data_IF_882900604075
#
_entry.id   IF_882900604075
#
_cell.length_a   1.000
_cell.length_b   1.000
_cell.length_c   1.000
_cell.angle_alpha   90.00
_cell.angle_beta   90.00
_cell.angle_gamma   90.00
#
_symmetry.space_group_name_H-M   'P 1'
#
loop_
_entity.id
_entity.type
_entity.pdbx_description
1 polymer ?
#
# COMPACT_ATOMS: atom_id res chain seq x y z
N UNK A 1 -0.46 2.18 24.01
CA UNK A 1 -1.45 1.01 23.03
C UNK A 1 -2.54 2.02 22.37
N UNK A 2 -2.12 2.46 21.17
CA UNK A 2 -2.85 3.36 20.41
C UNK A 2 -4.40 2.70 20.02
N UNK A 3 -4.97 3.83 19.53
CA UNK A 3 -6.97 3.42 19.11
C UNK A 3 -6.54 2.27 18.32
N UNK A 4 -6.97 1.15 18.11
CA UNK A 4 -7.00 0.30 17.17
C UNK A 4 -7.29 0.68 15.27
N UNK A 5 -7.15 0.94 14.91
CA UNK A 5 -7.40 1.49 13.36
C UNK A 5 -8.50 0.70 12.77
N UNK A 6 -9.86 0.91 12.48
CA UNK A 6 -10.70 0.54 12.24
C UNK A 6 -10.90 0.47 10.73
N UNK A 7 -9.98 -0.43 9.53
CA UNK A 7 -10.14 -0.33 8.60
C UNK A 7 -11.43 -0.60 7.85
N UNK A 8 -12.14 -1.13 8.03
CA UNK A 8 -13.59 -1.22 7.44
C UNK A 8 -14.45 -0.35 7.53
N UNK A 9 -14.19 1.10 8.30
CA UNK A 9 -14.67 2.34 8.45
C UNK A 9 -13.85 2.69 6.99
N UNK A 10 -12.67 2.75 7.11
CA UNK A 10 -11.45 3.43 6.22
C UNK A 10 -11.65 2.94 4.73
N UNK A 11 -11.65 1.78 4.50
CA UNK A 11 -11.83 1.13 3.21
C UNK A 11 -13.35 1.59 2.51
N UNK A 12 -14.23 1.72 3.62
CA UNK A 12 -15.92 2.37 3.28
C UNK A 12 -15.60 4.01 2.90
N UNK A 13 -14.53 4.91 3.58
CA UNK A 13 -14.79 6.39 3.25
C UNK A 13 -13.77 6.45 2.43
N UNK A 14 -12.57 5.91 2.31
CA UNK A 14 -11.66 6.08 0.77
C UNK A 14 -12.11 5.43 -0.35
N UNK A 15 -13.06 4.66 -0.73
CA UNK A 15 -13.66 3.91 -1.91
C UNK A 15 -14.60 4.86 -2.14
N UNK A 16 -15.72 5.37 -0.88
CA UNK A 16 -16.68 6.10 -1.32
C UNK A 16 -16.12 7.93 -1.56
N UNK A 17 -14.72 8.19 -1.12
CA UNK A 17 -14.21 9.62 -1.51
C UNK A 17 -13.56 9.08 -3.19
N UNK A 18 -12.85 8.26 -3.51
CA UNK A 18 -12.71 7.87 -4.45
C UNK A 18 -13.38 7.58 -5.63
N UNK A 19 -15.28 7.36 -5.78
CA UNK A 19 -15.86 7.49 -6.39
C UNK A 19 -16.61 8.86 -6.73
N UNK A 20 -16.34 9.34 -5.80
CA UNK A 20 -16.95 10.93 -6.14
C UNK A 20 -15.97 11.73 -6.76
N UNK A 21 -14.59 11.26 -6.74
CA UNK A 21 -13.64 12.09 -7.61
C UNK A 21 -13.33 12.01 -9.13
N UNK A 22 -13.07 10.77 -8.59
CA UNK A 22 -13.13 9.80 -10.41
C UNK A 22 -13.94 10.08 -11.41
N UNK A 23 -15.25 10.20 -11.08
CA UNK A 23 -16.66 10.54 -11.17
C UNK A 23 -16.25 12.16 -11.86
N UNK A 24 -16.16 13.21 -11.43
CA UNK A 24 -15.43 14.35 -12.20
C UNK A 24 -14.73 14.32 -12.65
N UNK A 25 -13.33 13.30 -12.87
CA UNK A 25 -12.32 13.73 -14.04
C UNK A 25 -12.69 13.07 -15.06
N UNK A 26 -11.72 13.75 -16.27
CA UNK A 26 -12.20 13.75 -17.47
C UNK A 26 -11.70 12.20 -17.77
N UNK A 27 -12.32 11.15 -18.45
CA UNK A 27 -12.22 9.90 -18.59
C UNK A 27 -10.60 9.31 -19.00
N UNK A 28 -9.98 9.92 -19.85
CA UNK A 28 -8.90 10.38 -20.64
C UNK A 28 -7.48 10.84 -20.10
N UNK A 29 -8.18 11.28 -18.68
CA UNK A 29 -7.14 12.98 -17.77
C UNK A 29 -5.67 11.72 -17.73
N UNK A 30 -4.92 12.27 -17.69
CA UNK A 30 -3.46 11.41 -17.15
C UNK A 30 -3.43 11.12 -15.39
N UNK A 31 -3.00 10.04 -15.21
CA UNK A 31 -2.79 9.97 -13.55
C UNK A 31 -1.29 9.61 -13.47
N UNK A 32 -1.46 11.31 -12.71
CA UNK A 32 0.26 12.01 -12.39
C UNK A 32 1.44 11.05 -11.77
N UNK A 33 1.08 10.27 -11.05
CA UNK A 33 1.78 8.96 -9.74
C UNK A 33 1.68 7.30 -10.82
N UNK A 34 0.42 7.37 -11.54
CA UNK A 34 0.96 5.95 -12.75
C UNK A 34 1.10 6.37 -14.22
N UNK A 35 1.96 6.51 -15.05
CA UNK A 35 2.01 7.56 -15.90
C UNK A 35 1.35 6.49 -17.27
N UNK A 36 1.26 5.02 -17.15
CA UNK A 36 0.56 4.60 -18.22
C UNK A 36 -1.20 4.33 -17.99
N UNK A 37 -1.51 5.29 -16.72
CA UNK A 37 -2.94 4.88 -16.54
C UNK A 37 -3.58 6.66 -17.06
N UNK A 38 -4.86 6.42 -17.43
CA UNK A 38 -5.88 7.54 -17.73
C UNK A 38 -6.45 7.29 -16.28
N UNK A 39 -7.84 8.29 -16.00
CA UNK A 39 -8.56 8.10 -15.34
C UNK A 39 -9.57 6.59 -14.99
N UNK A 40 -9.76 6.58 -16.32
CA UNK A 40 -10.62 5.11 -16.64
C UNK A 40 -10.20 4.14 -16.16
N UNK A 41 -8.66 4.09 -16.34
CA UNK A 41 -8.03 2.51 -16.08
C UNK A 41 -7.53 2.75 -14.60
N UNK A 42 -7.66 3.61 -13.93
CA UNK A 42 -7.56 4.20 -12.78
C UNK A 42 -8.64 2.95 -11.47
N UNK A 43 -9.84 3.81 -12.19
CA UNK A 43 -10.99 3.25 -11.92
C UNK A 43 -11.72 1.70 -12.18
N UNK A 44 -10.93 1.20 -13.35
CA UNK A 44 -11.14 0.26 -13.74
C UNK A 44 -9.72 -0.18 -12.57
N UNK A 45 -8.56 -0.61 -12.11
CA UNK A 45 -7.88 -1.02 -11.70
C UNK A 45 -8.39 -1.16 -10.56
N UNK A 46 -9.38 -0.29 -9.23
CA UNK A 46 -9.57 -0.40 -8.34
C UNK A 46 -10.61 -1.29 -8.33
N UNK A 47 -11.85 -0.89 -8.96
CA UNK A 47 -12.84 -1.58 -9.14
C UNK A 47 -12.39 -3.61 -8.90
N UNK A 48 -11.56 -3.57 -10.13
CA UNK A 48 -10.74 -5.07 -10.22
C UNK A 48 -10.52 -5.64 -9.11
N UNK A 49 -9.58 -4.84 -8.51
CA UNK A 49 -8.83 -5.10 -6.94
C UNK A 49 -9.76 -5.48 -6.09
N UNK A 50 -10.82 -4.82 -5.93
CA UNK A 50 -11.88 -4.74 -5.21
C UNK A 50 -12.83 -5.80 -5.06
N UNK A 51 -13.10 -6.28 -6.47
CA UNK A 51 -14.31 -6.93 -6.68
C UNK A 51 -12.91 -8.92 -6.77
N UNK A 52 -11.83 -8.89 -6.77
CA UNK A 52 -10.82 -9.99 -6.34
C UNK A 52 -11.14 -10.36 -5.31
N UNK A 53 -10.66 -9.57 -4.22
CA UNK A 53 -10.64 -9.77 -2.82
C UNK A 53 -11.77 -9.87 -2.42
N UNK A 54 -12.68 -9.67 -2.59
CA UNK A 54 -14.40 -10.28 -2.26
C UNK A 54 -14.87 -11.47 -3.01
N UNK A 55 -14.25 -11.59 -4.05
CA UNK A 55 -14.41 -12.83 -4.07
C UNK A 55 -13.10 -14.12 -3.61
N UNK A 56 -12.22 -13.95 -3.29
CA UNK A 56 -11.28 -14.58 -2.41
C UNK A 56 -12.26 -15.25 -1.02
N UNK A 57 -12.51 -13.40 -0.62
CA UNK A 57 -12.85 -13.84 0.85
C UNK A 57 -14.67 -14.75 0.63
N UNK A 58 -15.24 -13.89 -0.12
CA UNK A 58 -16.92 -14.88 -0.46
C UNK A 58 -16.66 -16.22 -0.70
N UNK A 59 -15.57 -16.53 -1.45
CA UNK A 59 -15.55 -18.04 -2.06
C UNK A 59 -14.68 -19.31 -1.77
N UNK A 60 -13.70 -18.79 -0.75
CA UNK A 60 -12.48 -19.08 0.06
C UNK A 60 -11.99 -19.95 -1.36
N UNK A 61 -11.67 -18.92 -2.47
CA UNK A 61 -10.71 -19.36 -3.42
C UNK A 61 -9.34 -18.58 -3.34
N UNK A 62 -8.24 -19.40 -3.63
CA UNK A 62 -6.57 -18.95 -3.91
C UNK A 62 -6.78 -17.75 -4.76
N UNK A 63 -5.87 -17.27 -5.16
CA UNK A 63 -5.37 -15.97 -5.86
C UNK A 63 -5.87 -16.46 -7.82
N UNK A 64 -5.34 -17.41 -7.83
CA UNK A 64 -5.49 -17.53 -9.67
C UNK A 64 -7.10 -17.77 -9.71
N UNK A 65 -7.48 -18.68 -8.72
CA UNK A 65 -8.86 -18.98 -9.00
C UNK A 65 -10.35 -17.89 -8.74
N UNK A 66 -9.69 -17.09 -8.09
CA UNK A 66 -10.12 -15.70 -8.06
C UNK A 66 -10.09 -15.22 -9.16
N UNK A 67 -9.02 -14.28 -9.89
CA UNK A 67 -8.68 -14.00 -11.16
C UNK A 67 -9.64 -14.55 -11.82
N UNK A 68 -9.35 -15.84 -12.40
CA UNK A 68 -10.45 -16.75 -13.54
C UNK A 68 -11.84 -15.93 -13.57
N UNK A 69 -12.21 -15.64 -12.27
CA UNK A 69 -13.89 -14.87 -11.98
C UNK A 69 -13.96 -13.53 -12.54
N UNK A 70 -12.86 -13.22 -12.46
CA UNK A 70 -12.98 -11.28 -12.87
C UNK A 70 -13.55 -11.21 -14.14
N UNK A 71 -15.05 -10.84 -14.25
CA UNK A 71 -15.29 -9.98 -15.54
C UNK A 71 -14.56 -9.54 -16.69
N UNK A 72 -15.02 -9.37 -17.74
CA UNK A 72 -14.15 -8.50 -18.99
C UNK A 72 -14.33 -7.04 -18.47
N UNK A 73 -13.61 -6.01 -18.95
CA UNK A 73 -13.78 -4.51 -18.30
C UNK A 73 -14.89 -4.34 -19.57
N UNK A 74 -15.49 -3.34 -18.57
CA UNK A 74 -16.88 -2.48 -19.31
C UNK A 74 -16.65 -1.28 -20.39
N UNK A 75 -17.00 -1.56 -20.97
CA UNK A 75 -16.84 -0.88 -22.41
C UNK A 75 -16.87 0.46 -22.40
N UNK A 76 -17.55 1.18 -21.12
CA UNK A 76 -17.76 2.38 -21.21
C UNK A 76 -17.58 3.09 -19.64
N UNK A 77 -17.61 4.24 -19.39
CA UNK A 77 -17.30 4.71 -18.08
C UNK A 77 -19.00 4.38 -17.41
N UNK A 78 -20.20 4.69 -17.64
CA UNK A 78 -21.08 4.11 -16.92
C UNK A 78 -21.61 3.01 -16.78
N UNK A 79 -20.47 1.82 -17.18
CA UNK A 79 -20.57 0.51 -16.72
C UNK A 79 -19.14 0.29 -16.20
N UNK A 80 -17.99 0.87 -16.13
CA UNK A 80 -16.78 0.78 -15.17
C UNK A 80 -17.36 1.65 -13.72
N UNK A 81 -17.86 2.47 -13.77
CA UNK A 81 -18.61 3.52 -12.55
C UNK A 81 -19.36 1.88 -11.87
N UNK A 82 -20.24 1.53 -12.33
CA UNK A 82 -21.60 0.56 -11.64
C UNK A 82 -20.77 -0.39 -11.59
N UNK A 83 -19.82 -0.69 -12.08
CA UNK A 83 -18.86 -2.33 -11.67
C UNK A 83 -18.50 -2.04 -10.49
N UNK A 84 -17.28 -0.89 -10.46
CA UNK A 84 -17.16 -0.20 -8.90
C UNK A 84 -17.63 -0.11 -7.94
N UNK A 85 -18.91 0.61 -7.96
CA UNK A 85 -20.08 0.40 -7.38
C UNK A 85 -20.40 -1.24 -6.29
N UNK A 86 -20.57 -1.99 -7.49
CA UNK A 86 -20.72 -3.21 -7.21
C UNK A 86 -19.76 -3.88 -6.43
N UNK A 87 -18.66 -4.06 -7.00
CA UNK A 87 -17.78 -4.54 -6.30
C UNK A 87 -16.98 -4.01 -4.77
N UNK A 88 -17.27 -2.87 -4.92
CA UNK A 88 -16.73 -2.08 -3.46
C UNK A 88 -17.91 -2.72 -2.38
N UNK A 89 -19.12 -2.48 -2.91
CA UNK A 89 -20.43 -3.03 -2.17
C UNK A 89 -20.12 -4.63 -1.64
N UNK A 90 -19.76 -5.12 -2.33
CA UNK A 90 -20.02 -6.67 -2.39
C UNK A 90 -18.68 -6.68 -1.37
N UNK A 91 -17.47 -6.34 -1.93
CA UNK A 91 -15.89 -6.45 -0.95
C UNK A 91 -16.60 -5.66 0.66
N UNK A 92 -17.37 -4.66 0.50
CA UNK A 92 -17.58 -4.34 1.89
C UNK A 92 -18.30 -5.29 3.11
N UNK A 93 -19.17 -5.74 2.12
CA UNK A 93 -20.18 -6.43 2.79
C UNK A 93 -19.47 -7.71 3.27
N UNK A 94 -18.84 -8.42 2.31
CA UNK A 94 -18.69 -9.76 2.93
C UNK A 94 -17.32 -9.44 3.96
N UNK A 95 -16.72 -8.43 3.68
CA UNK A 95 -15.48 -8.56 5.17
C UNK A 95 -16.40 -8.01 6.16
N UNK A 96 -17.36 -7.49 6.35
CA UNK A 96 -18.44 -6.99 7.88
C UNK A 96 -18.74 -8.50 8.24
N UNK A 97 -18.73 -9.29 7.00
CA UNK A 97 -19.91 -10.87 7.21
C UNK A 97 -18.50 -11.27 8.32
N UNK A 98 -17.39 -11.14 7.80
CA UNK A 98 -16.33 -12.27 8.24
C UNK A 98 -15.49 -11.91 9.09
N UNK A 99 -15.35 -12.76 10.46
CA UNK A 99 -14.84 -12.45 10.99
C UNK A 99 -12.79 -12.03 10.70
N UNK A 100 -12.12 -11.33 11.55
CA UNK A 100 -11.20 -11.00 11.02
C UNK A 100 -9.93 -12.08 10.95
N UNK A 101 -10.23 -12.89 11.94
CA UNK A 101 -8.95 -14.33 12.34
C UNK A 101 -9.86 -15.06 11.18
N UNK A 102 -10.72 -15.17 10.38
CA UNK A 102 -11.10 -16.46 9.25
C UNK A 102 -9.99 -16.43 8.50
N UNK A 103 -9.74 -17.43 7.73
CA UNK A 103 -9.05 -17.51 7.03
C UNK A 103 -9.35 -17.93 5.66
N UNK A 104 -8.09 -16.51 4.90
CA UNK A 104 -8.61 -16.60 3.68
C UNK A 104 -7.25 -16.47 2.88
N UNK A 105 -7.26 -16.70 1.54
CA UNK A 105 -5.87 -16.62 0.81
C UNK A 105 -5.36 -15.28 0.74
N UNK A 106 -3.69 -15.01 1.15
CA UNK A 106 -3.69 -13.64 0.51
C UNK A 106 -1.99 -14.00 0.09
N UNK A 107 -1.61 -13.49 -0.83
CA UNK A 107 0.23 -13.29 -1.07
C UNK A 107 0.69 -13.36 -0.23
N UNK A 108 0.44 -12.76 1.22
CA UNK A 108 1.71 -12.43 2.13
C UNK A 108 1.51 -13.63 3.22
N UNK A 109 2.28 -13.32 4.08
CA UNK A 109 2.95 -14.79 5.35
C UNK A 109 1.32 -14.46 6.01
N UNK A 110 0.89 -13.88 6.35
CA UNK A 110 -0.97 -13.57 6.55
C UNK A 110 -2.17 -13.74 5.83
N UNK A 111 -2.37 -14.89 6.49
CA UNK A 111 -3.40 -15.78 5.58
C UNK A 111 -4.53 -15.41 6.44
N UNK A 112 -5.64 -14.41 6.30
CA UNK A 112 -6.58 -13.80 7.31
C UNK A 112 -7.39 -12.94 6.40
N UNK A 113 -8.42 -12.56 6.63
CA UNK A 113 -9.56 -11.34 6.38
C UNK A 113 -9.21 -10.31 6.56
N UNK A 114 -8.71 -10.51 8.11
CA UNK A 114 -8.18 -9.27 8.48
C UNK A 114 -6.76 -8.58 7.47
N UNK A 115 -5.82 -8.86 6.98
CA UNK A 115 -5.11 -8.78 6.42
C UNK A 115 -5.56 -8.30 5.01
N UNK A 116 -7.03 -8.68 4.76
CA UNK A 116 -7.16 -8.44 3.58
C UNK A 116 -8.27 -7.18 3.74
N UNK A 117 -8.56 -6.58 4.62
CA UNK A 117 -9.45 -5.84 5.71
C UNK A 117 -8.16 -4.38 5.10
N UNK A 118 -7.43 -4.47 5.92
CA UNK A 118 -6.26 -3.82 6.59
C UNK A 118 -5.66 -3.55 4.70
N UNK A 119 -5.06 -4.15 3.96
CA UNK A 119 -4.37 -4.02 2.41
C UNK A 119 -5.78 -3.12 1.83
N UNK A 120 -6.85 -3.44 2.23
CA UNK A 120 -7.86 -2.78 0.89
C UNK A 120 -7.98 -1.44 1.41
N UNK A 121 -8.11 -1.30 2.71
CA UNK A 121 -8.35 0.21 3.12
C UNK A 121 -7.36 1.15 2.65
N UNK A 122 -5.34 0.45 2.70
CA UNK A 122 -4.63 0.82 1.97
C UNK A 122 -4.64 1.43 0.66
N UNK A 123 -5.66 0.30 -0.10
CA UNK A 123 -5.31 0.50 -1.52
C UNK A 123 -6.53 1.62 -2.05
N UNK A 124 -7.52 1.40 -1.19
CA UNK A 124 -8.85 2.58 -1.36
C UNK A 124 -8.05 3.55 -1.10
N UNK A 125 -7.07 4.24 -0.07
CA UNK A 125 -6.50 5.45 0.67
C UNK A 125 -5.34 6.22 -0.81
N UNK A 126 -4.53 5.28 -0.91
CA UNK A 126 -3.66 5.57 -2.13
C UNK A 126 -4.44 5.86 -3.51
N UNK A 127 -5.08 5.14 -4.18
CA UNK A 127 -5.94 5.15 -5.16
C UNK A 127 -6.58 7.03 -5.31
N UNK A 128 -7.72 6.79 -4.29
CA UNK A 128 -8.12 8.09 -3.72
C UNK A 128 -7.37 9.06 -3.90
N UNK A 129 -6.15 9.15 -3.22
CA UNK A 129 -4.73 10.29 -3.45
C UNK A 129 -4.33 10.03 -5.09
N UNK A 130 -4.64 9.08 -6.05
CA UNK A 130 -4.41 9.26 -7.68
C UNK A 130 -5.43 9.94 -8.09
N UNK A 131 -6.61 9.61 -7.99
CA UNK A 131 -7.77 10.31 -8.54
C UNK A 131 -8.11 11.83 -7.96
N UNK A 132 -7.59 12.01 -6.66
CA UNK A 132 -7.54 13.92 -5.86
C UNK A 132 -6.38 14.48 -7.13
N UNK A 133 -5.23 13.39 -7.03
CA UNK A 133 -3.98 14.32 -8.09
C UNK A 133 -4.79 14.48 -9.34
N UNK A 134 -5.38 13.67 -10.12
CA UNK A 134 -6.21 13.98 -11.54
C UNK A 134 -6.90 15.43 -11.58
N UNK A 135 -7.74 15.34 -10.22
CA UNK A 135 -8.76 16.42 -10.09
C UNK A 135 -7.69 17.98 -9.48
N UNK A 136 -6.53 17.92 -8.88
CA UNK A 136 -5.97 18.70 -8.32
C UNK A 136 -6.57 19.12 -6.87
N UNK A 137 -7.71 18.11 -6.24
CA UNK A 137 -8.26 18.25 -5.11
C UNK A 137 -8.06 17.36 -4.27
N UNK A 138 -6.86 17.35 -3.31
CA UNK A 138 -6.28 16.90 -2.16
C UNK A 138 -6.82 16.89 -1.04
N UNK A 139 -7.38 15.99 -0.27
CA UNK A 139 -8.11 15.82 0.85
C UNK A 139 -6.99 15.59 2.14
N UNK A 140 -7.36 15.60 3.65
CA UNK A 140 -6.21 15.27 4.37
C UNK A 140 -6.49 13.47 4.37
N UNK A 141 -5.20 12.82 4.98
CA UNK A 141 -5.46 11.53 5.12
C UNK A 141 -5.64 11.60 7.04
N UNK A 142 -5.91 10.55 7.20
CA UNK A 142 -6.28 10.40 9.21
C UNK A 142 -4.93 10.06 9.36
N UNK A 143 -4.62 11.03 10.51
CA UNK A 143 -2.99 10.38 10.66
C UNK A 143 -2.73 8.76 11.45
N UNK A 144 -3.53 8.39 11.74
CA UNK A 144 -3.76 7.05 12.16
C UNK A 144 -4.06 5.85 10.86
N UNK A 145 -4.79 6.19 10.00
CA UNK A 145 -4.47 5.34 8.93
C UNK A 145 -3.59 5.66 8.14
N UNK A 146 -2.73 6.82 7.76
CA UNK A 146 -0.95 7.17 7.54
C UNK A 146 -0.09 6.04 8.31
N UNK A 147 -0.21 6.38 9.65
CA UNK A 147 0.69 5.77 10.01
C UNK A 147 1.11 3.97 10.50
N UNK A 148 -0.71 3.42 10.05
CA UNK A 148 -0.81 2.04 9.79
C UNK A 148 -0.41 1.79 8.53
N UNK A 149 -0.61 3.00 7.45
CA UNK A 149 0.11 2.64 5.93
C UNK A 149 1.45 2.99 6.45
N UNK A 150 2.28 3.32 6.70
CA UNK A 150 3.68 3.60 7.02
C UNK A 150 4.31 1.93 7.45
N UNK A 151 3.56 1.21 8.20
CA UNK A 151 3.68 -0.06 8.89
C UNK A 151 3.63 -0.83 7.94
N UNK A 152 2.60 -1.10 6.92
CA UNK A 152 2.44 -1.32 6.03
C UNK A 152 3.83 -1.73 4.98
N UNK A 153 3.59 -0.86 4.21
CA UNK A 153 4.69 -0.16 3.15
C UNK A 153 5.96 -1.10 3.75
N UNK A 154 6.46 -0.48 5.12
CA UNK A 154 7.76 -1.53 5.29
C UNK A 154 7.64 -2.40 5.73
N UNK A 155 6.60 -3.03 6.36
CA UNK A 155 6.91 -4.42 7.10
C UNK A 155 6.29 -5.49 5.89
N UNK A 156 5.08 -5.06 5.02
CA UNK A 156 4.53 -6.11 3.94
C UNK A 156 5.12 -5.76 2.51
N UNK A 157 4.83 -4.84 2.21
CA UNK A 157 5.04 -4.12 0.75
C UNK A 157 6.86 -4.51 0.54
N UNK A 158 7.80 -3.65 1.12
CA UNK A 158 9.35 -3.95 0.62
C UNK A 158 9.91 -5.04 1.87
N UNK A 159 9.45 -4.89 2.99
CA UNK A 159 10.35 -5.98 3.60
C UNK A 159 10.14 -7.17 4.32
N UNK A 160 9.00 -7.73 3.17
CA UNK A 160 8.79 -8.73 2.72
C UNK A 160 10.25 -9.87 2.08
N UNK A 161 10.47 -11.01 3.13
CA UNK A 161 11.77 -11.61 2.16
C UNK A 161 11.01 -13.07 2.01
N UNK A 162 10.64 -13.33 0.92
CA UNK A 162 10.18 -14.72 0.29
C UNK A 162 11.18 -16.14 0.84
N UNK A 163 10.81 -17.94 0.97
CA UNK A 163 11.83 -18.35 1.44
C UNK A 163 13.37 -18.88 0.53
N UNK A 164 13.13 -18.65 -0.66
CA UNK A 164 14.07 -18.76 -2.01
C UNK A 164 14.66 -17.75 -1.81
N UNK A 165 14.78 -16.53 -0.35
CA UNK A 165 15.76 -15.48 -0.80
C UNK A 165 16.64 -15.33 0.60
N UNK A 166 17.17 -14.28 0.48
CA UNK A 166 17.98 -13.98 2.09
C UNK A 166 18.43 -12.68 1.73
N UNK A 167 18.29 -11.78 2.95
CA UNK A 167 18.05 -10.45 3.23
C UNK A 167 19.43 -10.01 4.42
N UNK A 168 20.51 -9.74 3.84
CA UNK A 168 21.44 -9.61 5.02
C UNK A 168 22.22 -7.87 4.91
N UNK A 169 21.45 -7.95 6.10
CA UNK A 169 21.26 -6.63 6.72
C UNK A 169 22.83 -5.80 6.85
N UNK A 170 23.01 -4.68 6.30
CA UNK A 170 24.21 -3.52 6.84
C UNK A 170 23.57 -2.68 8.76
N UNK A 171 24.15 -3.33 9.22
CA UNK A 171 23.82 -3.06 10.59
C UNK A 171 24.57 -1.59 10.81
N UNK A 172 25.40 -0.53 9.94
CA UNK A 172 25.92 0.18 10.60
C UNK A 172 24.96 1.71 10.15
N UNK A 173 23.93 1.19 9.38
CA UNK A 173 22.93 1.81 8.31
C UNK A 173 21.42 1.72 8.67
N UNK A 174 20.81 2.12 9.41
CA UNK A 174 19.81 2.46 10.05
C UNK A 174 19.02 3.55 9.75
N UNK A 175 18.15 3.63 9.16
CA UNK A 175 16.93 4.96 9.27
C UNK A 175 16.14 4.75 10.23
N UNK A 176 15.55 6.17 10.69
CA UNK A 176 14.56 6.12 11.64
C UNK A 176 13.38 6.78 11.18
N UNK A 177 12.36 6.42 10.47
CA UNK A 177 11.09 7.47 10.68
C UNK A 177 10.41 7.72 11.56
N UNK A 178 10.00 8.81 11.32
CA UNK A 178 9.09 9.24 12.97
C UNK A 178 8.07 9.92 12.41
N UNK A 179 6.73 10.06 12.42
CA UNK A 179 5.24 10.49 12.56
C UNK A 179 4.99 11.59 13.53
N UNK A 180 5.10 12.95 13.25
CA UNK A 180 5.23 13.76 14.47
C UNK A 180 4.14 13.92 14.90
N UNK A 181 3.08 13.59 14.55
CA UNK A 181 2.46 13.89 15.06
C UNK A 181 0.65 12.56 15.81
N UNK A 182 1.68 11.85 15.20
CA UNK A 182 1.01 10.10 15.72
C UNK A 182 2.12 9.85 17.25
N UNK A 183 3.21 10.65 16.94
CA UNK A 183 4.38 9.62 17.39
C UNK A 183 4.98 8.73 17.64
N UNK A 184 4.43 7.77 16.40
CA UNK A 184 4.68 6.60 15.62
C UNK A 184 6.04 6.71 15.15
N UNK A 185 6.71 5.72 15.63
CA UNK A 185 8.18 5.73 15.19
C UNK A 185 8.95 4.16 14.51
N UNK A 186 9.82 4.23 13.55
CA UNK A 186 9.62 2.75 12.40
C UNK A 186 11.42 2.52 11.83
N UNK A 187 11.54 1.62 12.53
CA UNK A 187 13.03 2.17 12.66
C UNK A 187 13.58 0.75 11.32
N UNK A 188 14.52 0.86 10.24
CA UNK A 188 14.33 0.07 8.51
C UNK A 188 16.15 0.12 8.72
N UNK A 189 16.65 -1.20 8.61
CA UNK A 189 18.08 -1.60 8.23
C UNK A 189 18.00 -1.62 6.81
N UNK A 190 19.01 -1.08 6.30
CA UNK A 190 19.54 -0.80 4.77
C UNK A 190 20.59 -2.59 4.73
N UNK A 191 20.21 -3.48 3.70
CA UNK A 191 21.11 -4.20 3.30
C UNK A 191 21.27 -4.60 1.83
N UNK A 192 20.99 -6.03 1.73
CA UNK A 192 21.00 -6.59 0.58
C UNK A 192 20.36 -7.92 0.14
N UNK A 193 19.29 -8.22 -0.82
CA UNK A 193 18.56 -8.75 -1.35
C UNK A 193 19.45 -9.62 -1.98
N UNK A 194 18.86 -11.35 -2.02
CA UNK A 194 20.28 -12.18 -2.51
C UNK A 194 19.34 -13.37 -2.87
N UNK A 195 18.81 -13.34 -4.05
CA UNK A 195 18.55 -15.04 -4.42
C UNK A 195 17.76 -15.09 -6.09
N UNK A 196 17.54 -16.50 -6.15
CA UNK A 196 16.93 -17.06 -7.49
C UNK A 196 15.10 -16.99 -7.41
N UNK A 197 14.58 -16.53 -8.22
CA UNK A 197 13.22 -16.72 -7.87
C UNK A 197 13.21 -18.12 -8.77
N UNK A 198 12.19 -19.16 -8.12
CA UNK A 198 12.42 -20.79 -8.54
C UNK A 198 11.26 -20.89 -9.65
N UNK A 199 10.34 -19.82 -10.25
CA UNK A 199 9.54 -19.71 -11.15
C UNK A 199 9.84 -19.30 -12.40
N UNK A 200 10.74 -17.92 -12.15
CA UNK A 200 11.63 -17.89 -13.71
C UNK A 200 12.78 -17.91 -13.88
N UNK A 201 13.50 -18.21 -13.06
CA UNK A 201 15.01 -18.46 -12.62
C UNK A 201 15.64 -17.07 -12.60
N UNK A 202 15.47 -15.69 -12.42
CA UNK A 202 15.74 -14.85 -12.61
C UNK A 202 16.58 -14.82 -11.17
N UNK A 203 18.05 -14.19 -10.89
CA UNK A 203 18.80 -13.95 -9.89
C UNK A 203 18.73 -12.64 -9.37
N UNK A 204 18.60 -12.53 -8.36
CA UNK A 204 18.66 -10.85 -7.51
C UNK A 204 19.81 -10.97 -6.57
N UNK A 205 20.47 -9.68 -7.03
CA UNK A 205 21.90 -9.27 -5.91
C UNK A 205 21.98 -7.71 -6.09
N UNK A 206 20.54 -7.46 -4.96
CA UNK A 206 20.32 -5.77 -4.99
C UNK A 206 19.98 -4.87 -3.82
N UNK A 207 20.10 -4.01 -3.46
CA UNK A 207 20.27 -3.35 -2.17
C UNK A 207 18.57 -2.92 -1.82
N UNK A 208 18.46 -3.34 -0.59
CA UNK A 208 16.98 -3.60 -0.39
C UNK A 208 16.85 -3.34 1.33
N UNK A 209 15.97 -2.87 1.94
CA UNK A 209 14.90 -2.67 3.59
C UNK A 209 14.61 -3.70 4.09
N UNK A 210 15.04 -3.33 5.56
CA UNK A 210 14.02 -4.35 6.14
C UNK A 210 13.50 -3.99 7.50
N UNK A 211 12.19 -3.47 7.96
CA UNK A 211 11.80 -3.16 8.89
C UNK A 211 12.13 -4.23 10.26
N UNK A 212 12.91 -3.37 11.43
CA UNK A 212 13.65 -3.72 12.63
C UNK A 212 13.09 -3.80 13.86
N UNK A 213 12.25 -4.09 15.00
CA UNK A 213 11.98 -4.21 15.91
C UNK A 213 12.21 -2.83 16.50
N UNK A 214 11.52 -1.51 17.50
CA UNK A 214 11.90 -0.73 17.89
C UNK A 214 13.82 -0.76 19.35
N UNK A 215 13.34 -1.43 19.93
CA UNK A 215 14.11 -1.76 20.60
C UNK A 215 15.73 -2.66 20.48
N UNK A 216 16.39 -2.35 19.56
CA UNK A 216 17.60 -3.20 18.76
C UNK A 216 18.80 -2.30 19.56
N UNK A 217 18.23 -1.67 20.46
CA UNK A 217 19.14 -0.62 20.90
C UNK A 217 20.37 -0.20 20.26
N UNK A 218 20.22 0.20 18.58
CA UNK A 218 20.95 0.77 17.64
C UNK A 218 20.72 2.06 17.55
N UNK A 219 21.27 3.15 17.31
CA UNK A 219 21.23 4.50 17.27
C UNK A 219 20.93 3.86 15.78
N UNK A 220 19.80 5.39 15.38
CA UNK A 220 19.80 5.56 13.79
C UNK A 220 21.11 6.23 13.15
N UNK A 221 21.85 6.30 11.86
CA UNK A 221 22.40 6.57 11.10
C UNK A 221 21.84 7.98 10.57
N UNK A 222 20.36 7.70 9.96
CA UNK A 222 19.51 9.05 9.58
C UNK A 222 18.03 8.78 10.52
N UNK A 223 17.75 10.09 10.02
CA UNK A 223 16.04 10.26 10.27
C UNK A 223 15.50 11.00 8.90
N UNK A 224 14.08 9.97 9.19
CA UNK A 224 13.21 11.04 7.98
C UNK A 224 12.10 11.31 9.11
N UNK A 225 11.89 12.51 9.02
CA UNK A 225 10.76 13.17 10.19
C UNK A 225 9.32 14.07 9.44
N UNK A 226 7.95 13.91 9.26
CA UNK A 226 6.88 14.35 8.96
C UNK A 226 5.40 14.04 9.64
N UNK A 227 4.43 14.57 8.74
CA UNK A 227 3.39 13.57 9.21
C UNK A 227 3.31 12.24 8.82
N UNK A 228 2.52 11.74 9.54
CA UNK A 228 1.74 9.98 9.03
C UNK A 228 1.91 10.12 7.86
N UNK A 229 0.82 10.55 7.33
CA UNK A 229 0.45 10.70 6.08
C UNK A 229 1.09 11.13 4.86
N UNK A 230 2.65 12.37 4.96
CA UNK A 230 3.21 12.41 4.44
C UNK A 230 4.19 11.31 4.19
N UNK A 231 4.03 10.50 5.15
CA UNK A 231 5.66 9.19 4.78
C UNK A 231 4.85 8.39 4.30
N UNK A 232 3.74 7.90 4.91
CA UNK A 232 2.83 7.72 3.91
C UNK A 232 2.90 7.34 2.28
N UNK A 233 2.35 8.33 1.77
CA UNK A 233 2.00 9.04 0.53
C UNK A 233 3.61 8.71 0.12
N UNK A 234 4.94 9.33 0.67
CA UNK A 234 6.16 9.44 0.30
C UNK A 234 7.15 8.06 -0.04
N UNK A 235 6.56 6.91 0.30
CA UNK A 235 6.62 5.38 0.76
C UNK A 235 5.69 4.69 -0.28
N UNK A 236 4.72 5.26 -0.72
CA UNK A 236 4.24 4.77 -2.30
C UNK A 236 4.44 5.62 -3.43
N UNK A 237 5.45 6.48 -2.93
CA UNK A 237 5.66 7.50 -4.75
C UNK A 237 5.04 8.50 -4.96
N UNK A 238 4.17 8.97 -4.01
CA UNK A 238 2.83 9.94 -3.71
C UNK A 238 3.50 11.34 -3.50
N UNK A 239 2.87 12.65 -4.15
CA UNK A 239 3.26 13.69 -3.43
C UNK A 239 2.55 14.02 -2.03
N UNK A 240 3.81 14.30 -0.99
CA UNK A 240 3.04 14.14 0.30
C UNK A 240 2.53 16.29 0.15
N UNK A 241 1.45 16.79 1.15
CA UNK A 241 1.18 17.41 1.60
C UNK A 241 1.88 18.39 2.33
N UNK A 242 2.94 17.81 2.93
CA UNK A 242 3.56 18.72 4.05
C UNK A 242 4.89 18.45 3.71
N UNK A 243 5.98 18.26 4.75
CA UNK A 243 7.39 18.72 4.30
C UNK A 243 7.76 17.62 5.22
N UNK A 244 8.93 16.58 4.20
CA UNK A 244 9.84 15.70 5.26
C UNK A 244 11.34 15.89 5.01
N UNK A 245 11.29 15.92 6.76
CA UNK A 245 12.76 16.21 7.00
C UNK A 245 13.74 15.17 7.17
N UNK A 246 14.74 15.42 6.49
CA UNK A 246 16.35 14.21 6.71
C UNK A 246 17.46 14.78 7.71
N UNK A 247 17.64 14.02 7.61
CA UNK A 247 18.85 14.39 9.21
C UNK A 247 19.75 13.40 8.76
N UNK A 248 20.97 13.33 9.41
CA UNK A 248 21.81 12.28 9.68
C UNK A 248 23.06 11.93 9.07
N UNK A 249 23.38 11.00 8.30
CA UNK A 249 23.72 10.27 7.11
C UNK A 249 23.00 10.61 5.94
N UNK A 250 23.87 11.37 5.03
CA UNK A 250 23.51 11.84 3.65
C UNK A 250 23.34 10.64 3.04
N UNK A 251 24.41 9.41 2.99
CA UNK A 251 24.47 8.20 2.06
C UNK A 251 23.61 7.04 2.92
N UNK A 252 23.49 7.14 3.93
CA UNK A 252 22.80 6.07 4.66
C UNK A 252 20.79 6.93 4.02
N UNK A 253 20.72 8.01 4.06
CA UNK A 253 19.40 8.73 3.46
C UNK A 253 19.03 8.27 2.04
N UNK A 254 19.92 8.53 1.18
CA UNK A 254 20.15 8.44 -0.51
C UNK A 254 19.93 7.17 -0.38
N UNK A 255 20.80 5.86 -0.07
CA UNK A 255 20.66 4.30 0.26
C UNK A 255 19.03 3.90 0.54
N UNK A 256 18.46 4.22 1.37
CA UNK A 256 16.87 3.86 1.68
C UNK A 256 16.28 4.78 0.98
N UNK A 257 16.58 6.16 0.01
CA UNK A 257 15.43 6.07 -1.12
C UNK A 257 15.94 5.36 -2.57
N UNK A 258 17.16 4.93 -2.53
CA UNK A 258 17.53 4.09 -3.80
C UNK A 258 16.77 3.02 -3.95
N UNK A 259 16.63 2.05 -2.39
CA UNK A 259 16.19 0.57 -1.95
C UNK A 259 14.43 1.10 -2.35
N UNK A 260 13.81 1.63 -1.93
CA UNK A 260 12.50 2.27 -2.76
C UNK A 260 12.04 2.88 -3.90
N UNK A 261 13.14 3.13 -4.18
CA UNK A 261 12.87 4.07 -5.91
C UNK A 261 11.67 2.92 -6.68
N UNK A 262 12.20 1.82 -6.90
CA UNK A 262 11.32 0.98 -7.67
C UNK A 262 9.85 0.64 -7.42
N UNK A 263 9.27 1.55 -6.21
CA UNK A 263 8.36 1.22 -5.96
C UNK A 263 7.26 0.29 -5.91
N UNK A 264 6.16 0.71 -5.43
CA UNK A 264 5.07 -0.86 -5.03
C UNK A 264 4.26 -0.49 -5.83
N UNK A 265 4.30 -1.62 -6.94
CA UNK A 265 3.19 -2.02 -7.94
C UNK A 265 2.05 -3.26 -7.86
#
# INVERSE_FOLDING_TARGET
MGVPVDHLSHLAQESARFAQVIREAAPDAPVPCCPDWNADDLLWHLAKVQYFWGTVVREGLAGDKADELTPDRPADRAGLLAFFEDASSRLSRVLVATAPEAAAWTWSLEQTAGFIRRRQAHEALIHRVDAELVTGNRSPIDPLLGADGVDEALRVMYGTVPDWATFTPDHAKTVRLRALDTGHTWFVTLGRFTGTEPGSGISYDEPDIQAVAADSGRPASAEVTGGAADLDCWLWHRPALGHLQRTGDPEVVAGFEAAIEPGIN
#
